data_IF_108886545459
#
_entry.id   IF_108886545459
#
_cell.length_a   1.000
_cell.length_b   1.000
_cell.length_c   1.000
_cell.angle_alpha   90.00
_cell.angle_beta   90.00
_cell.angle_gamma   90.00
#
_symmetry.space_group_name_H-M   'P 1'
#
loop_
_entity.id
_entity.type
_entity.pdbx_description
1 polymer ?
#
# COMPACT_ATOMS: atom_id res chain seq x y z
N UNK A 1 17.18 12.15 -17.63
CA UNK A 1 17.35 12.33 -16.25
C UNK A 1 16.04 11.48 -16.00
N UNK A 2 15.87 10.54 -15.27
CA UNK A 2 15.14 9.67 -14.96
C UNK A 2 13.91 9.97 -14.56
N UNK A 3 12.92 9.81 -14.72
CA UNK A 3 11.48 9.57 -14.09
C UNK A 3 11.45 8.75 -12.86
N UNK A 4 11.03 9.11 -11.53
CA UNK A 4 10.69 8.15 -10.86
C UNK A 4 9.28 7.11 -11.25
N UNK A 5 9.51 6.10 -10.87
CA UNK A 5 8.97 4.68 -10.88
C UNK A 5 7.75 4.83 -10.01
N UNK A 6 6.54 4.14 -10.13
CA UNK A 6 5.90 4.12 -9.29
C UNK A 6 6.06 2.56 -8.68
N UNK A 7 5.78 2.44 -7.62
CA UNK A 7 6.27 0.81 -6.62
C UNK A 7 4.95 0.02 -6.91
N UNK A 8 4.93 -0.96 -7.88
CA UNK A 8 3.64 -1.66 -8.31
C UNK A 8 3.21 -2.56 -7.05
N UNK A 9 4.14 -2.96 -6.31
CA UNK A 9 3.53 -3.19 -5.38
C UNK A 9 2.63 -2.66 -3.99
N UNK A 10 3.48 -1.24 -3.48
CA UNK A 10 3.08 -0.38 -3.21
C UNK A 10 1.66 -0.16 -3.56
N UNK A 11 1.42 0.13 -4.89
CA UNK A 11 0.07 0.55 -5.52
C UNK A 11 -1.17 -0.41 -4.93
N UNK A 12 -0.92 -1.97 -4.65
CA UNK A 12 -1.18 -3.40 -4.32
C UNK A 12 -1.99 -2.85 -3.30
N UNK A 13 -0.82 -2.52 -2.14
CA UNK A 13 -1.02 -3.26 -1.16
C UNK A 13 -1.37 -1.29 0.00
N UNK A 14 -0.69 -0.23 -0.27
CA UNK A 14 -1.66 0.45 0.33
C UNK A 14 -1.95 1.49 -0.24
N UNK A 15 -2.37 2.32 0.77
CA UNK A 15 -3.56 3.86 0.35
C UNK A 15 -3.43 4.77 0.93
N UNK A 16 -3.19 6.36 0.27
CA UNK A 16 -2.64 7.55 1.14
C UNK A 16 -4.28 8.01 0.81
N UNK A 17 -4.49 8.16 2.17
CA UNK A 17 -5.58 8.87 2.48
C UNK A 17 -5.87 10.72 2.13
N UNK A 18 -6.59 11.19 1.77
CA UNK A 18 -6.57 12.69 1.70
C UNK A 18 -5.83 13.59 2.63
N UNK A 19 -5.52 13.29 4.01
CA UNK A 19 -4.39 13.89 4.93
C UNK A 19 -3.25 13.21 5.00
N UNK A 20 -2.57 12.19 3.92
CA UNK A 20 -1.94 11.88 4.17
C UNK A 20 -1.39 10.59 4.91
N UNK A 21 -2.29 9.79 5.68
CA UNK A 21 -1.74 8.62 6.19
C UNK A 21 -1.89 7.63 5.34
N UNK A 22 -1.23 6.84 5.75
CA UNK A 22 -1.22 5.12 4.87
C UNK A 22 -2.58 4.40 5.56
N UNK A 23 -2.85 3.38 4.62
CA UNK A 23 -3.79 2.96 5.11
C UNK A 23 -3.03 1.20 4.24
N UNK A 24 -3.52 -0.04 5.24
CA UNK A 24 -3.07 -1.22 4.99
C UNK A 24 -4.31 -2.26 5.85
N UNK A 25 -4.04 -3.41 4.99
CA UNK A 25 -4.84 -4.50 5.54
C UNK A 25 -4.01 -5.06 6.89
N UNK A 26 -4.69 -5.24 8.18
CA UNK A 26 -3.80 -5.48 9.37
C UNK A 26 -3.47 -6.87 8.95
N UNK A 27 -2.46 -7.55 9.47
CA UNK A 27 -1.64 -8.72 9.38
C UNK A 27 -2.00 -9.99 10.11
N UNK A 28 -2.16 -11.08 9.95
CA UNK A 28 -2.55 -12.43 10.53
C UNK A 28 -4.22 -12.52 10.61
N UNK A 29 -4.90 -12.03 9.13
CA UNK A 29 -6.16 -11.85 8.87
C UNK A 29 -6.29 -13.35 7.58
N UNK A 30 -5.36 -13.61 6.96
CA UNK A 30 -5.53 -14.41 6.00
C UNK A 30 -5.26 -16.02 6.09
N UNK A 31 -4.86 -16.52 7.33
CA UNK A 31 -4.37 -17.70 7.29
C UNK A 31 -5.14 -18.61 7.73
N UNK A 32 -6.11 -18.53 9.03
CA UNK A 32 -7.05 -19.24 10.14
C UNK A 32 -8.39 -19.03 9.79
N UNK A 33 -9.13 -19.08 8.08
CA UNK A 33 -10.01 -19.65 7.69
C UNK A 33 -9.72 -20.14 6.18
#
# INVERSE_FOLDING_TARGET
>A
MPKMKTHSGAKKTFRVTGTGKIMHERAGKRHLL
#
